data_IF_391580142886
#
_entry.id   IF_391580142886
#
_cell.length_a   1.000
_cell.length_b   1.000
_cell.length_c   1.000
_cell.angle_alpha   90.00
_cell.angle_beta   90.00
_cell.angle_gamma   90.00
#
_symmetry.space_group_name_H-M   'P 1'
#
loop_
_entity.id
_entity.type
_entity.pdbx_description
1 polymer ?
#
# COMPACT_ATOMS: atom_id res chain seq x y z
N UNK A 1 6.95 -14.26 -15.27
CA UNK A 1 7.70 -13.69 -14.69
C UNK A 1 7.82 -12.27 -14.43
N UNK A 2 7.27 -11.29 -14.92
CA UNK A 2 6.82 -9.95 -14.60
C UNK A 2 5.41 -9.74 -14.25
N UNK A 3 4.40 -10.80 -14.98
CA UNK A 3 3.15 -10.51 -14.44
C UNK A 3 2.88 -11.41 -12.88
N UNK A 4 3.85 -12.12 -12.39
CA UNK A 4 3.62 -12.69 -11.18
C UNK A 4 4.44 -11.84 -10.23
N UNK A 5 5.67 -10.91 -10.78
CA UNK A 5 6.11 -9.88 -9.70
C UNK A 5 5.24 -9.10 -9.55
N UNK A 6 4.42 -8.58 -10.79
CA UNK A 6 3.38 -7.13 -10.50
C UNK A 6 2.22 -7.48 -9.23
N UNK A 7 1.51 -8.91 -9.77
CA UNK A 7 0.70 -9.65 -8.63
C UNK A 7 0.90 -9.31 -7.43
N UNK A 8 2.19 -9.74 -7.32
CA UNK A 8 2.96 -9.72 -5.54
C UNK A 8 2.56 -8.13 -5.19
N UNK A 9 3.70 -7.27 -5.88
CA UNK A 9 3.53 -6.05 -5.84
C UNK A 9 2.07 -5.52 -5.08
N UNK A 10 0.73 -6.07 -6.49
CA UNK A 10 -0.53 -5.45 -6.09
C UNK A 10 -1.04 -5.72 -4.70
N UNK A 11 -0.58 -7.22 -4.02
CA UNK A 11 -0.91 -7.79 -2.98
C UNK A 11 0.00 -6.86 -1.98
N UNK A 12 0.72 -6.93 -1.79
CA UNK A 12 1.55 -6.26 -1.26
C UNK A 12 1.25 -4.74 -0.78
N UNK A 13 0.87 -4.43 -1.36
CA UNK A 13 0.40 -2.89 -1.48
C UNK A 13 -1.27 -2.80 -0.65
N UNK A 14 -1.89 -3.54 -1.41
CA UNK A 14 -3.56 -4.04 -0.72
C UNK A 14 -3.07 -4.27 1.05
N UNK A 15 -2.20 -4.70 1.14
CA UNK A 15 -1.61 -5.29 2.71
C UNK A 15 -1.44 -3.89 3.29
N UNK A 16 -0.28 -3.34 2.51
CA UNK A 16 -0.27 -2.20 3.36
C UNK A 16 -1.34 -0.73 3.48
N UNK A 17 -1.91 -0.91 2.57
CA UNK A 17 -2.90 0.25 2.48
C UNK A 17 -4.34 -0.39 3.75
N UNK A 18 -4.21 -2.05 4.16
CA UNK A 18 -5.12 -2.24 5.04
C UNK A 18 -4.80 -2.05 5.91
N UNK A 19 -3.15 -2.25 6.30
CA UNK A 19 -2.77 -2.43 7.51
C UNK A 19 -2.15 -1.07 7.98
N UNK A 20 -2.91 0.39 7.01
CA UNK A 20 -2.67 1.48 7.63
C UNK A 20 -3.61 2.19 7.39
N UNK A 21 -4.76 1.72 7.31
CA UNK A 21 -6.21 2.51 7.45
C UNK A 21 -6.72 1.63 8.93
N UNK A 22 -6.01 0.40 9.03
CA UNK A 22 -6.17 -0.67 10.85
C UNK A 22 -5.36 0.53 11.61
N UNK A 23 -4.26 1.34 11.71
CA UNK A 23 -3.51 2.01 12.49
C UNK A 23 -3.87 3.27 12.14
N UNK A 24 -4.44 3.64 11.27
CA UNK A 24 -5.49 5.16 11.34
C UNK A 24 -6.45 4.99 12.11
N UNK A 25 -7.17 3.86 12.36
CA UNK A 25 -8.48 3.96 13.28
C UNK A 25 -8.02 3.44 14.66
N UNK A 26 -6.69 3.93 14.85
CA UNK A 26 -6.32 3.97 16.32
C UNK A 26 -6.32 5.28 16.93
N UNK A 27 -6.76 5.14 18.38
CA UNK A 27 -7.15 6.20 19.43
C UNK A 27 -5.07 6.96 19.79
N UNK A 28 -4.34 6.56 19.14
CA UNK A 28 -2.93 6.76 19.57
C UNK A 28 -2.31 7.60 18.33
N UNK A 29 -2.37 9.08 18.41
CA UNK A 29 -1.65 9.61 17.12
C UNK A 29 -0.17 9.52 16.53
N UNK A 30 0.54 8.54 17.36
CA UNK A 30 1.80 7.83 16.89
C UNK A 30 1.19 7.21 15.95
N UNK A 31 -0.02 5.96 16.04
CA UNK A 31 0.00 4.37 14.80
C UNK A 31 -0.83 5.28 13.89
N UNK A 32 -1.89 6.43 14.34
CA UNK A 32 -2.16 7.43 13.15
C UNK A 32 -1.43 8.13 11.91
N UNK A 33 0.49 8.52 12.45
CA UNK A 33 0.98 8.87 12.09
C UNK A 33 1.71 7.77 11.40
N UNK A 34 1.89 6.51 11.88
CA UNK A 34 2.47 5.45 11.53
C UNK A 34 1.87 4.96 9.71
N UNK A 35 0.02 4.93 10.61
CA UNK A 35 -0.92 4.37 9.44
C UNK A 35 -0.80 5.20 8.14
N UNK A 36 -0.67 6.47 8.64
CA UNK A 36 -1.00 7.42 7.17
C UNK A 36 0.47 6.76 6.57
N UNK A 37 2.10 6.52 6.81
CA UNK A 37 2.36 6.42 6.10
C UNK A 37 2.55 5.10 5.21
N UNK A 38 1.82 3.79 5.80
CA UNK A 38 1.80 2.87 5.32
C UNK A 38 0.81 2.87 4.30
N UNK A 39 -0.36 4.01 4.53
CA UNK A 39 -1.20 3.83 3.28
C UNK A 39 -0.59 4.90 1.67
N UNK A 40 0.27 5.79 2.24
CA UNK A 40 1.15 6.33 1.95
C UNK A 40 2.05 5.52 0.74
N UNK A 41 3.27 4.75 1.34
CA UNK A 41 3.76 3.68 1.19
C UNK A 41 3.11 2.45 0.01
N UNK A 42 1.99 1.89 -0.09
CA UNK A 42 0.90 1.13 -0.16
C UNK A 42 0.85 2.05 -1.68
N UNK A 43 0.14 3.17 -1.64
CA UNK A 43 -0.30 3.56 -3.09
C UNK A 43 0.91 3.88 -3.72
N UNK A 44 1.91 4.30 -3.48
CA UNK A 44 3.31 4.56 -4.21
C UNK A 44 3.73 2.91 -4.93
N UNK A 45 3.76 2.00 -4.10
CA UNK A 45 3.61 0.82 -4.74
C UNK A 45 2.84 0.14 -5.67
N UNK A 46 1.56 0.26 -5.43
CA UNK A 46 0.23 0.33 -6.21
C UNK A 46 1.02 1.30 -7.42
N UNK A 47 1.22 2.63 -7.57
CA UNK A 47 1.28 3.23 -8.94
C UNK A 47 2.32 2.62 -10.14
N UNK A 48 3.14 1.98 -9.37
CA UNK A 48 4.50 1.51 -10.36
C UNK A 48 3.99 0.72 -11.59
N UNK A 49 3.46 -0.72 -10.73
CA UNK A 49 2.22 -1.68 -11.47
C UNK A 49 1.48 -1.05 -12.47
N UNK A 50 0.52 -0.38 -11.84
CA UNK A 50 -0.52 0.19 -12.83
C UNK A 50 -0.13 0.63 -13.77
N UNK A 51 0.87 1.69 -13.52
CA UNK A 51 1.33 2.73 -14.67
C UNK A 51 1.69 2.03 -15.82
N UNK A 52 2.59 0.28 -15.39
CA UNK A 52 2.77 -0.33 -16.61
C UNK A 52 1.62 -1.18 -17.22
N UNK A 53 0.68 -1.07 -16.59
CA UNK A 53 -0.33 -2.22 -16.87
C UNK A 53 -1.04 -1.00 -17.93
N UNK A 54 -1.26 0.42 -18.11
CA UNK A 54 -2.26 1.35 -18.71
C UNK A 54 -1.32 1.85 -19.66
N UNK A 55 0.41 1.70 -19.91
CA UNK A 55 0.95 2.07 -21.04
C UNK A 55 1.30 0.83 -21.78
#
# INVERSE_FOLDING_TARGET
MKLVLNLISIIAAIILITFGVNNISQPSNLKVWIGVGEVVLGLIVLYFPLKKLFK
#
